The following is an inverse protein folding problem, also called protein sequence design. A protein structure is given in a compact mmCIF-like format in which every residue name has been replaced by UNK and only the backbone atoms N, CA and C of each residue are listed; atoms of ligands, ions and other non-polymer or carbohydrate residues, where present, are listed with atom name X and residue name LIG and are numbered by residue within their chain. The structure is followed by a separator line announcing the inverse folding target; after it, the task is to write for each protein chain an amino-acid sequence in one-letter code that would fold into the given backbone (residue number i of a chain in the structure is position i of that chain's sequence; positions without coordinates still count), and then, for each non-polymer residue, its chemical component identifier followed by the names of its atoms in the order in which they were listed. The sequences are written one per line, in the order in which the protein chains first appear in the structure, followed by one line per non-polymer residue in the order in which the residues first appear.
data_IF_885076141745
#
_entry.id   IF_885076141745
#
_cell.length_a   1.000
_cell.length_b   1.000
_cell.length_c   1.000
_cell.angle_alpha   90.00
_cell.angle_beta   90.00
_cell.angle_gamma   90.00
#
_symmetry.space_group_name_H-M   'P 1'
#
loop_
_entity.id
_entity.type
_entity.pdbx_description
1 polymer ?
#
# COMPACT_ATOMS: atom_id res chain seq x y z
N UNK A 1 -12.65 18.03 -2.10
CA UNK A 1 -11.99 16.43 -2.80
C UNK A 1 -11.92 17.14 -3.94
N UNK A 2 -11.68 18.12 -4.59
CA UNK A 2 -10.72 18.61 -5.64
C UNK A 2 -9.19 18.74 -5.45
N UNK A 3 -8.88 19.38 -4.42
CA UNK A 3 -7.75 19.76 -3.61
C UNK A 3 -6.71 18.77 -3.79
N UNK A 4 -6.74 17.69 -3.35
CA UNK A 4 -5.81 16.62 -3.59
C UNK A 4 -5.58 15.85 -5.12
N UNK A 5 -6.69 16.24 -5.68
CA UNK A 5 -6.36 15.54 -7.04
C UNK A 5 -6.09 16.80 -8.09
N UNK A 6 -6.40 17.90 -7.67
CA UNK A 6 -5.15 18.68 -8.15
C UNK A 6 -3.99 18.79 -7.87
N UNK A 7 -3.46 18.64 -6.63
CA UNK A 7 -2.65 18.46 -6.09
C UNK A 7 -1.22 17.52 -6.74
N UNK A 8 -1.50 16.35 -6.93
CA UNK A 8 -1.02 15.01 -7.57
C UNK A 8 -0.80 15.60 -9.26
N UNK A 9 -1.32 15.96 -9.73
CA UNK A 9 -1.60 16.29 -11.37
C UNK A 9 -0.21 17.59 -11.36
N UNK A 10 -0.59 18.80 -10.81
CA UNK A 10 -0.27 19.77 -10.64
C UNK A 10 1.29 19.71 -10.00
N UNK A 11 1.66 18.68 -9.02
CA UNK A 11 3.48 18.59 -8.73
C UNK A 11 4.29 17.61 -9.60
N UNK A 12 3.50 16.44 -10.48
CA UNK A 12 4.13 16.00 -11.27
C UNK A 12 3.92 16.35 -12.50
N UNK A 13 2.54 16.74 -13.27
CA UNK A 13 2.60 17.30 -14.47
C UNK A 13 2.43 16.38 -15.44
N UNK A 14 3.38 16.11 -16.55
CA UNK A 14 3.66 15.56 -17.74
C UNK A 14 5.14 14.40 -16.93
N UNK A 15 5.06 13.88 -16.15
CA UNK A 15 5.69 13.01 -15.17
C UNK A 15 5.33 11.30 -15.58
N UNK A 16 6.04 10.41 -15.83
CA UNK A 16 5.24 9.15 -16.31
C UNK A 16 6.12 8.71 -15.08
N UNK A 17 5.87 7.68 -14.33
CA UNK A 17 6.52 6.50 -13.54
C UNK A 17 6.59 4.99 -14.11
N UNK A 18 7.67 4.74 -14.28
CA UNK A 18 7.49 2.77 -14.52
C UNK A 18 7.69 2.08 -12.71
N UNK A 19 7.92 3.10 -11.89
CA UNK A 19 7.04 2.24 -10.72
C UNK A 19 6.70 2.93 -9.99
N UNK A 20 5.17 2.86 -8.41
CA UNK A 20 4.62 3.85 -7.92
C UNK A 20 4.48 2.76 -6.65
N UNK A 21 5.18 3.46 -5.61
CA UNK A 21 4.87 3.29 -4.43
C UNK A 21 3.82 3.60 -3.96
N UNK A 22 2.26 3.36 -3.18
CA UNK A 22 1.28 4.13 -2.60
C UNK A 22 0.86 3.36 -1.59
N UNK A 23 0.47 4.24 -0.66
CA UNK A 23 -0.17 4.29 0.62
C UNK A 23 -1.34 5.15 1.38
N UNK A 24 -2.58 4.62 0.51
CA UNK A 24 -4.14 5.78 0.74
C UNK A 24 -4.02 5.88 2.23
N UNK A 25 -4.60 6.98 2.41
CA UNK A 25 -5.40 6.90 4.37
C UNK A 25 -6.46 6.28 4.03
N UNK A 26 -6.68 5.19 3.90
CA UNK A 26 -7.74 4.14 4.35
C UNK A 26 -8.49 4.80 5.18
N UNK A 27 -10.00 4.69 4.71
CA UNK A 27 -10.79 4.56 5.96
C UNK A 27 -11.41 3.62 6.07
N UNK A 28 -11.66 2.74 7.42
CA UNK A 28 -12.20 1.79 7.64
C UNK A 28 -13.98 2.44 8.33
N UNK A 29 -14.43 1.65 7.46
CA UNK A 29 -16.26 1.43 8.03
C UNK A 29 -16.20 0.45 9.21
N UNK A 30 -16.39 1.29 10.26
CA UNK A 30 -17.29 0.20 11.59
C UNK A 30 -18.67 -0.36 11.41
N UNK A 31 -18.87 -1.37 10.92
CA UNK A 31 -20.36 -2.01 10.61
C UNK A 31 -20.76 -2.64 11.67
N UNK A 32 -20.15 -2.87 12.83
CA UNK A 32 -20.65 -3.26 14.03
C UNK A 32 -21.19 -2.08 15.33
N UNK A 33 -21.47 -0.92 15.38
CA UNK A 33 -21.90 -0.10 15.96
C UNK A 33 -20.45 0.05 17.37
N UNK A 34 -19.54 -1.00 17.90
CA UNK A 34 -18.45 -1.16 18.34
C UNK A 34 -17.59 -0.22 17.59
N UNK A 35 -17.25 1.06 18.58
CA UNK A 35 -16.33 1.62 17.57
C UNK A 35 -15.04 1.35 17.98
N UNK A 36 -14.17 0.71 16.44
CA UNK A 36 -12.94 0.44 16.56
C UNK A 36 -12.18 1.64 17.69
N UNK A 37 -11.32 1.40 18.56
CA UNK A 37 -10.80 2.24 19.23
C UNK A 37 -10.42 3.42 18.74
N UNK A 38 -11.04 4.66 17.78
CA UNK A 38 -10.90 5.90 17.27
C UNK A 38 -10.33 6.51 18.69
N UNK A 39 -9.07 6.11 19.38
CA UNK A 39 -8.55 6.83 20.57
C UNK A 39 -8.59 8.13 19.67
N UNK A 40 -9.14 8.94 20.38
CA UNK A 40 -8.84 10.25 20.06
C UNK A 40 -7.26 11.20 19.64
N UNK A 41 -6.67 10.59 19.62
CA UNK A 41 -5.26 10.77 19.31
C UNK A 41 -4.49 10.33 18.26
N UNK A 42 -5.96 9.71 17.16
CA UNK A 42 -5.05 9.26 16.02
C UNK A 42 -5.91 10.09 14.78
N UNK A 43 -6.46 11.17 15.26
CA UNK A 43 -7.28 12.59 14.40
C UNK A 43 -6.20 13.13 13.61
N UNK A 44 -5.03 12.73 13.57
CA UNK A 44 -4.00 13.77 12.84
C UNK A 44 -4.29 13.62 11.65
N UNK A 45 -4.77 12.69 10.96
CA UNK A 45 -4.24 12.65 9.09
C UNK A 45 -6.02 12.89 8.84
N UNK A 46 -6.58 13.36 8.08
CA UNK A 46 -7.83 12.66 7.24
C UNK A 46 -7.94 11.53 6.67
N UNK A 47 -8.68 10.43 6.76
CA UNK A 47 -8.82 9.19 5.93
C UNK A 47 -9.66 9.72 4.76
N UNK A 48 -9.28 9.09 3.79
CA UNK A 48 -10.23 8.66 2.70
C UNK A 48 -11.26 7.52 2.24
N UNK A 49 -12.48 8.09 2.09
CA UNK A 49 -13.70 7.14 1.23
C UNK A 49 -13.04 6.30 0.21
N UNK A 50 -13.49 4.78 0.11
CA UNK A 50 -12.89 4.11 -1.13
C UNK A 50 -13.40 5.01 -2.35
N UNK A 51 -14.30 5.57 -2.94
CA UNK A 51 -14.28 6.24 -3.90
C UNK A 51 -13.62 7.59 -4.25
N UNK A 52 -13.24 8.21 -3.25
CA UNK A 52 -12.37 9.12 -3.12
C UNK A 52 -10.72 8.22 -3.56
N UNK A 53 -10.64 7.13 -3.06
CA UNK A 53 -9.04 6.68 -3.32
C UNK A 53 -9.08 6.41 -4.78
N UNK A 54 -10.51 5.56 -4.88
CA UNK A 54 -10.16 4.81 -6.37
C UNK A 54 -10.01 6.21 -7.66
N UNK A 55 -11.20 7.54 -7.01
CA UNK A 55 -10.70 8.32 -8.14
C UNK A 55 -9.26 8.94 -8.32
N UNK A 56 -8.42 8.90 -7.87
CA UNK A 56 -7.43 9.62 -7.54
C UNK A 56 -6.39 9.27 -8.83
N UNK A 57 -5.65 10.61 -9.53
CA UNK A 57 -5.40 10.00 -11.07
C UNK A 57 -4.12 9.07 -11.59
N UNK A 58 -3.81 8.36 -10.40
CA UNK A 58 -2.90 7.67 -10.42
C UNK A 58 -2.51 6.93 -11.88
N UNK A 59 -3.63 6.54 -12.59
CA UNK A 59 -3.70 6.09 -13.84
C UNK A 59 -2.64 6.69 -14.67
N UNK A 60 -2.97 8.16 -14.92
CA UNK A 60 -2.63 9.39 -15.70
C UNK A 60 -0.78 9.81 -15.49
N UNK A 61 -0.16 9.13 -14.14
CA UNK A 61 0.90 9.33 -13.86
C UNK A 61 1.86 8.18 -13.81
N UNK A 62 1.19 6.85 -14.43
CA UNK A 62 2.01 5.54 -14.48
C UNK A 62 2.50 5.65 -15.97
N UNK A 63 3.42 5.38 -16.62
CA UNK A 63 4.32 4.87 -17.66
C UNK A 63 3.18 3.51 -18.41
N UNK A 64 3.34 3.45 -19.69
CA UNK A 64 2.43 2.77 -20.06
C UNK A 64 2.76 1.53 -19.78
N UNK A 65 4.01 1.20 -19.25
CA UNK A 65 4.32 -0.28 -18.50
C UNK A 65 4.55 -0.22 -17.62
N UNK A 66 4.10 -0.48 -16.19
CA UNK A 66 4.80 0.32 -15.29
C UNK A 66 4.42 -0.81 -13.75
N UNK A 67 5.02 -0.86 -12.57
CA UNK A 67 4.96 -1.19 -11.68
C UNK A 67 4.27 -0.89 -10.43
N UNK A 68 2.83 -1.24 -9.61
CA UNK A 68 2.37 -0.75 -8.37
C UNK A 68 2.51 -1.47 -7.29
N UNK A 69 2.69 -0.75 -6.41
CA UNK A 69 3.25 -1.27 -4.96
C UNK A 69 1.97 -0.75 -4.29
N UNK A 70 1.23 -1.16 -3.84
CA UNK A 70 -0.10 -0.30 -2.79
C UNK A 70 -0.01 -1.13 -1.74
N UNK A 71 0.19 -0.22 -0.67
CA UNK A 71 0.03 -0.78 0.99
C UNK A 71 -1.36 -0.97 1.46
N UNK A 72 -1.82 -2.06 1.50
CA UNK A 72 -3.11 -2.23 1.95
C UNK A 72 -3.49 -3.35 3.29
N UNK A 73 -4.33 -2.66 4.27
CA UNK A 73 -4.51 -3.42 5.37
C UNK A 73 -5.13 -4.72 5.46
N UNK A 74 -4.89 -5.51 6.10
CA UNK A 74 -5.64 -6.77 5.79
C UNK A 74 -7.27 -6.64 5.55
N UNK A 75 -7.81 -6.35 6.59
CA UNK A 75 -8.97 -6.01 6.27
C UNK A 75 -9.95 -5.49 4.85
N UNK A 76 -8.71 -4.79 4.56
CA UNK A 76 -9.60 -4.49 3.08
C UNK A 76 -9.09 -4.54 2.34
N UNK A 77 -8.61 -5.81 2.12
CA UNK A 77 -7.63 -6.74 0.31
C UNK A 77 -9.23 -6.48 -0.65
N UNK A 78 -10.04 -6.58 -0.47
CA UNK A 78 -11.42 -5.97 -1.32
C UNK A 78 -11.33 -4.92 -2.11
N UNK A 79 -11.20 -3.89 -1.42
CA UNK A 79 -10.71 -2.58 -1.60
C UNK A 79 -9.71 -2.25 -2.50
N UNK A 80 -8.90 -3.14 -1.77
CA UNK A 80 -7.18 -2.51 -2.19
C UNK A 80 -6.92 -3.17 -4.09
N UNK A 81 -7.67 -4.27 -3.87
CA UNK A 81 -7.73 -5.08 -5.64
C UNK A 81 -8.42 -3.95 -6.19
N UNK A 82 -9.84 -3.86 -6.07
CA UNK A 82 -10.41 -2.50 -6.98
C UNK A 82 -9.66 -1.21 -7.23
N UNK A 83 -8.64 -1.12 -5.84
CA UNK A 83 -8.07 0.23 -6.03
C UNK A 83 -6.93 0.21 -7.18
N UNK A 84 -6.50 -1.02 -7.25
CA UNK A 84 -5.18 -1.38 -8.32
C UNK A 84 -6.23 -1.47 -9.71
N UNK A 85 -7.39 -1.93 -9.48
CA UNK A 85 -7.84 -2.53 -11.00
C UNK A 85 -8.39 -0.60 -11.39
N UNK A 86 -9.03 0.11 -10.65
CA UNK A 86 -9.58 1.44 -11.18
C UNK A 86 -8.12 2.45 -11.68
N UNK A 87 -6.68 1.99 -10.76
CA UNK A 87 -5.42 2.52 -11.58
C UNK A 87 -5.08 2.22 -12.65
N UNK A 88 -5.93 1.05 -13.06
CA UNK A 88 -5.14 0.80 -14.38
C UNK A 88 -4.47 -0.40 -14.07
N UNK A 89 -3.93 -0.98 -13.15
CA UNK A 89 -3.10 -2.51 -12.79
C UNK A 89 -3.94 -3.58 -12.46
N UNK A 90 -3.20 -4.29 -13.24
CA UNK A 90 -3.51 -6.22 -12.56
C UNK A 90 -3.03 -6.66 -11.23
N UNK A 91 -3.64 -7.27 -10.26
CA UNK A 91 -2.98 -7.83 -9.24
C UNK A 91 -2.04 -9.00 -9.71
N UNK A 92 -1.08 -9.61 -9.33
CA UNK A 92 -0.04 -10.46 -9.77
C UNK A 92 0.28 -10.99 -8.28
N UNK A 93 0.67 -10.72 -7.52
CA UNK A 93 0.92 -11.34 -6.03
C UNK A 93 1.57 -10.04 -5.06
N UNK A 94 1.63 -10.37 -3.54
CA UNK A 94 1.90 -9.73 -2.63
C UNK A 94 2.90 -9.82 -2.10
N UNK A 95 3.70 -8.58 -1.24
CA UNK A 95 4.78 -8.53 -0.13
C UNK A 95 4.18 -8.59 1.06
N UNK A 96 4.40 -9.55 2.00
CA UNK A 96 3.88 -9.17 3.45
C UNK A 96 4.61 -8.48 4.73
N UNK A 97 4.45 -7.64 4.76
CA UNK A 97 5.41 -7.11 6.37
C UNK A 97 4.82 -8.05 7.63
N UNK A 98 5.77 -8.54 8.06
CA UNK A 98 5.62 -9.27 9.55
C UNK A 98 6.56 -8.71 10.34
N UNK A 99 5.72 -7.73 11.43
CA UNK A 99 6.41 -6.82 12.33
C UNK A 99 6.86 -7.73 13.43
N UNK A 100 7.95 -7.50 13.95
CA UNK A 100 8.56 -8.49 14.62
C UNK A 100 8.90 -8.08 15.98
N UNK A 101 9.60 -8.65 16.71
CA UNK A 101 9.68 -8.22 18.63
C UNK A 101 11.26 -8.53 17.89
N UNK A 102 12.07 -8.01 19.29
CA UNK A 102 13.77 -8.36 19.60
C UNK A 102 14.14 -9.70 19.01
N UNK A 103 13.61 -10.79 19.92
CA UNK A 103 13.46 -12.11 19.42
C UNK A 103 13.18 -12.96 18.27
N UNK A 104 12.75 -12.06 17.19
CA UNK A 104 11.90 -12.47 16.25
C UNK A 104 10.71 -12.71 15.99
N UNK A 105 10.72 -13.22 17.42
CA UNK A 105 8.83 -13.81 17.17
C UNK A 105 7.69 -12.47 16.67
N UNK A 106 6.55 -13.09 16.30
CA UNK A 106 5.62 -11.82 16.24
C UNK A 106 5.39 -11.02 17.23
N UNK A 107 4.69 -9.69 17.05
CA UNK A 107 4.54 -8.28 18.02
C UNK A 107 3.38 -8.40 18.49
N UNK A 108 2.18 -9.32 17.88
CA UNK A 108 1.28 -9.91 19.11
C UNK A 108 0.23 -8.60 19.39
N UNK A 109 0.94 -7.63 19.10
CA UNK A 109 0.08 -6.15 19.68
C UNK A 109 -0.90 -5.43 18.48
N UNK A 110 -1.21 -6.23 17.55
CA UNK A 110 -2.02 -5.74 16.25
C UNK A 110 -3.72 -5.71 17.22
N UNK A 111 -4.11 -4.53 16.34
CA UNK A 111 -5.61 -4.82 16.59
C UNK A 111 -6.30 -5.17 15.07
N UNK A 112 -7.31 -6.16 15.92
CA UNK A 112 -8.04 -6.82 14.64
C UNK A 112 -9.16 -7.46 15.33
N UNK A 113 -10.19 -7.68 15.11
CA UNK A 113 -11.54 -8.23 15.08
C UNK A 113 -11.20 -9.69 15.29
N UNK A 114 -11.12 -10.19 14.53
CA UNK A 114 -10.55 -11.58 14.02
C UNK A 114 -9.61 -12.25 14.51
N UNK A 115 -8.46 -11.53 14.38
CA UNK A 115 -6.98 -11.94 14.30
C UNK A 115 -6.05 -10.96 14.92
N UNK A 116 -4.69 -11.24 15.44
CA UNK A 116 -4.01 -10.03 15.99
C UNK A 116 -3.47 -9.30 14.65
N UNK A 117 -3.55 -8.13 14.36
CA UNK A 117 -2.50 -7.81 13.34
C UNK A 117 -1.40 -7.63 13.39
N UNK A 118 -0.30 -9.04 13.14
CA UNK A 118 1.19 -8.81 13.16
C UNK A 118 1.64 -8.29 11.19
N UNK A 119 0.74 -8.43 10.48
CA UNK A 119 0.95 -8.35 9.41
C UNK A 119 0.64 -7.55 8.58
N UNK A 120 1.03 -6.45 7.77
CA UNK A 120 0.71 -5.50 6.46
C UNK A 120 0.63 -6.23 5.07
N UNK A 121 -0.17 -6.17 4.33
CA UNK A 121 0.19 -6.23 2.59
C UNK A 121 0.74 -5.13 1.97
N UNK A 122 1.58 -5.38 0.80
CA UNK A 122 2.08 -4.54 0.06
C UNK A 122 1.53 -5.41 -1.27
N UNK A 123 0.45 -5.12 -1.73
CA UNK A 123 0.12 -5.51 -3.46
C UNK A 123 0.77 -5.13 -4.16
N UNK A 124 1.21 -5.76 -5.03
CA UNK A 124 2.07 -6.27 -6.24
C UNK A 124 1.05 -6.59 -7.39
N UNK A 125 0.98 -5.11 -8.34
CA UNK A 125 0.17 -4.96 -9.55
C UNK A 125 1.09 -4.52 -10.58
N UNK A 126 0.66 -4.98 -12.06
CA UNK A 126 1.61 -4.78 -13.35
C UNK A 126 0.65 -3.84 -14.40
N UNK A 127 0.97 -3.02 -15.21
CA UNK A 127 0.62 -2.21 -16.22
C UNK A 127 1.13 -2.54 -17.47
N UNK A 128 0.21 -2.78 -18.09
CA UNK A 128 1.35 -2.72 -19.74
C UNK A 128 1.80 -4.05 -20.00
N UNK A 129 2.43 -4.21 -21.32
CA UNK A 129 3.06 -5.92 -21.83
C UNK A 129 4.47 -5.62 -21.38
N UNK A 130 5.03 -6.58 -21.05
CA UNK A 130 6.32 -6.90 -20.38
C UNK A 130 6.62 -6.73 -18.88
N UNK A 131 5.67 -6.34 -18.41
CA UNK A 131 6.31 -5.05 -16.95
C UNK A 131 6.11 -6.60 -15.91
N UNK A 132 7.55 -7.72 -16.46
CA UNK A 132 8.00 -8.65 -15.19
C UNK A 132 9.32 -7.57 -14.55
N UNK A 133 8.97 -8.31 -13.14
CA UNK A 133 10.26 -7.52 -12.24
C UNK A 133 11.60 -8.00 -13.26
N UNK A 134 12.78 -7.52 -12.64
CA UNK A 134 13.78 -6.96 -12.78
C UNK A 134 14.34 -8.63 -11.95
N UNK A 135 15.74 -8.79 -12.35
CA UNK A 135 15.93 -10.21 -12.09
C UNK A 135 16.18 -10.56 -10.67
N UNK A 136 16.64 -9.21 -9.94
CA UNK A 136 16.85 -9.50 -8.78
C UNK A 136 15.23 -9.52 -7.52
N UNK A 137 14.19 -9.28 -8.04
CA UNK A 137 12.74 -9.22 -7.81
C UNK A 137 12.09 -10.92 -8.37
N UNK A 138 12.98 -11.25 -9.01
CA UNK A 138 12.77 -13.00 -9.19
C UNK A 138 13.18 -14.31 -8.28
N UNK A 139 14.10 -13.42 -7.73
CA UNK A 139 14.80 -14.23 -6.29
C UNK A 139 14.18 -13.79 -5.38
N UNK A 140 13.78 -12.53 -5.11
CA UNK A 140 13.08 -11.65 -3.72
C UNK A 140 12.10 -12.73 -3.46
N UNK A 141 12.02 -13.18 -2.00
CA UNK A 141 10.80 -13.87 -1.00
C UNK A 141 10.21 -12.68 -0.98
N UNK A 142 8.59 -13.29 -0.60
CA UNK A 142 7.19 -11.59 -0.49
C UNK A 142 7.46 -12.09 1.08
N UNK A 143 8.11 -11.90 1.77
CA UNK A 143 8.54 -11.92 3.32
C UNK A 143 9.27 -10.37 3.75
N UNK A 144 8.89 -9.52 4.59
CA UNK A 144 9.90 -8.54 4.43
C UNK A 144 9.35 -8.43 6.77
N UNK A 145 10.48 -8.82 7.33
CA UNK A 145 10.16 -9.38 8.72
C UNK A 145 11.13 -8.31 9.41
N UNK A 146 10.42 -7.20 10.23
CA UNK A 146 10.80 -5.54 10.82
C UNK A 146 10.62 -5.48 11.69
N UNK A 147 10.88 -5.02 12.72
CA UNK A 147 10.54 -4.20 13.77
C UNK A 147 9.86 -2.84 13.78
N UNK A 148 8.47 -2.92 14.10
CA UNK A 148 7.45 -1.99 14.52
C UNK A 148 8.09 -0.55 14.69
N UNK A 149 8.16 0.27 14.63
CA UNK A 149 8.44 1.87 14.67
C UNK A 149 7.17 2.56 14.92
N UNK A 150 7.44 4.17 14.57
CA UNK A 150 6.40 4.63 15.37
C UNK A 150 5.26 4.38 14.36
N UNK A 151 3.93 4.85 14.75
CA UNK A 151 2.32 4.53 14.41
C UNK A 151 2.14 4.86 12.95
N UNK A 152 2.13 3.92 11.51
CA UNK A 152 2.07 4.09 10.89
C UNK A 152 2.81 4.29 10.13
N UNK A 153 4.12 4.02 10.41
CA UNK A 153 5.59 4.26 10.07
C UNK A 153 5.59 3.04 9.42
N UNK A 154 6.10 2.54 8.22
CA UNK A 154 5.97 1.72 7.04
C UNK A 154 7.34 1.36 6.92
N UNK A 155 8.07 0.22 6.58
CA UNK A 155 9.92 -0.39 6.91
C UNK A 155 9.96 0.19 6.00
N UNK A 156 11.69 1.07 5.68
CA UNK A 156 12.49 1.60 4.84
C UNK A 156 13.15 0.68 3.89
N UNK A 157 13.13 -0.74 4.50
CA UNK A 157 14.09 -1.99 4.09
C UNK A 157 12.21 -1.86 2.52
N UNK A 158 11.41 -1.45 2.35
CA UNK A 158 10.82 -1.63 1.65
C UNK A 158 11.52 -0.64 0.05
N UNK A 159 11.95 0.28 0.45
CA UNK A 159 12.63 0.95 -0.34
C UNK A 159 13.63 0.24 -1.57
N UNK A 160 14.66 -0.23 -0.79
CA UNK A 160 15.63 -0.86 -1.49
C UNK A 160 15.17 -2.28 -2.55
N UNK A 161 14.15 -2.47 -1.65
CA UNK A 161 13.66 -3.74 -2.28
C UNK A 161 12.82 -3.53 -3.42
N UNK A 162 11.84 -2.58 -3.69
CA UNK A 162 11.67 -1.82 -4.62
C UNK A 162 12.41 -1.60 -5.71
N UNK A 163 13.30 -0.80 -5.55
CA UNK A 163 14.90 -0.37 -6.69
C UNK A 163 14.88 -1.18 -7.13
N UNK A 164 15.61 -2.46 -6.64
CA UNK A 164 16.06 -3.55 -6.95
C UNK A 164 15.00 -4.47 -7.80
N UNK A 165 13.77 -4.42 -7.38
CA UNK A 165 12.89 -5.82 -8.21
C UNK A 165 12.15 -4.68 -9.43
N UNK A 166 12.44 -3.61 -9.56
CA UNK A 166 11.92 -2.61 -10.36
C UNK A 166 12.54 -1.90 -11.37
N UNK A 167 11.78 -1.10 -12.45
CA UNK A 167 12.51 -0.19 -13.33
C UNK A 167 12.20 1.40 -12.72
N UNK A 168 13.20 2.14 -13.01
CA UNK A 168 12.68 3.84 -12.12
C UNK A 168 11.73 4.14 -13.35
#
# INVERSE_FOLDING_TARGET
MDVIKHDLLTVFGKRRFASILADPPWRFTNKSGKIAPEHRRLTRYGTMRLDEILALPVEQLAAPTAHLYLWCPNALLPEGLAVMKAWGFTYRSNLVWHKVRKDGGSDGRGVGFYFRNVTELILFGVRGKNARTLAPGRRQVNLLATRKREHSRKPDEQYALIEACSPA
#
